data_IF_530428391979
#
_entry.id   IF_530428391979
#
_cell.length_a   1.000
_cell.length_b   1.000
_cell.length_c   1.000
_cell.angle_alpha   90.00
_cell.angle_beta   90.00
_cell.angle_gamma   90.00
#
_symmetry.space_group_name_H-M   'P 1'
#
loop_
_entity.id
_entity.type
_entity.pdbx_description
1 polymer ?
#
# COMPACT_ATOMS: atom_id res chain seq x y z
N UNK A 1 -3.18 -34.74 23.26
CA UNK A 1 -4.49 -33.74 23.24
C UNK A 1 -3.83 -32.53 22.20
N UNK A 2 -4.25 -32.21 21.28
CA UNK A 2 -4.36 -31.03 20.42
C UNK A 2 -3.66 -31.72 18.76
N UNK A 3 -4.96 -32.58 18.05
CA UNK A 3 -4.54 -32.29 16.58
C UNK A 3 -6.37 -32.77 16.00
N UNK A 4 -6.61 -30.75 16.74
CA UNK A 4 -8.11 -31.41 16.16
C UNK A 4 -8.58 -30.09 15.36
N UNK A 5 -7.57 -28.95 15.47
CA UNK A 5 -8.62 -27.77 14.59
C UNK A 5 -8.41 -27.05 13.34
N UNK A 6 -7.60 -28.35 12.32
CA UNK A 6 -7.92 -27.44 10.88
C UNK A 6 -8.27 -28.84 10.07
N UNK A 7 -9.75 -28.84 9.92
CA UNK A 7 -10.22 -29.26 8.57
C UNK A 7 -10.55 -27.97 7.84
N UNK A 8 -9.95 -28.22 6.65
CA UNK A 8 -10.25 -27.24 5.87
C UNK A 8 -11.47 -27.80 4.60
N UNK A 9 -12.70 -27.60 5.37
CA UNK A 9 -13.50 -28.16 4.71
C UNK A 9 -14.50 -27.09 3.74
N UNK A 10 -13.24 -26.45 3.14
CA UNK A 10 -14.17 -25.53 2.13
C UNK A 10 -13.29 -25.80 0.70
N UNK A 11 -13.20 -27.11 0.24
CA UNK A 11 -13.17 -27.54 -1.39
C UNK A 11 -13.93 -28.22 -1.80
N UNK A 12 -14.97 -27.57 -1.78
CA UNK A 12 -16.10 -28.55 -2.75
C UNK A 12 -16.18 -28.20 -3.65
N UNK A 13 -14.96 -28.74 -4.89
CA UNK A 13 -14.35 -28.80 -6.15
C UNK A 13 -16.56 -29.52 -6.47
N UNK A 14 -17.38 -28.42 -6.89
CA UNK A 14 -18.85 -29.05 -7.30
C UNK A 14 -18.93 -28.08 -8.58
N UNK A 15 -18.23 -29.01 -10.07
CA UNK A 15 -18.65 -28.89 -11.43
C UNK A 15 -20.09 -28.47 -11.87
N UNK A 16 -20.21 -27.53 -11.39
CA UNK A 16 -22.03 -27.57 -11.69
C UNK A 16 -22.34 -26.10 -11.67
N UNK A 17 -23.09 -25.77 -12.95
CA UNK A 17 -23.74 -24.56 -13.46
C UNK A 17 -23.36 -23.12 -13.21
N UNK A 18 -22.98 -22.01 -13.72
CA UNK A 18 -23.19 -20.78 -13.97
C UNK A 18 -24.59 -20.20 -13.54
N UNK A 19 -25.26 -20.46 -11.73
CA UNK A 19 -26.30 -20.39 -11.76
C UNK A 19 -26.66 -19.43 -10.20
N UNK A 20 -27.10 -18.20 -10.17
CA UNK A 20 -27.58 -17.28 -9.36
C UNK A 20 -27.82 -17.77 -7.90
N UNK A 21 -27.87 -19.05 -7.66
CA UNK A 21 -28.80 -19.20 -6.82
C UNK A 21 -27.32 -19.60 -5.71
N UNK A 22 -26.40 -20.07 -6.26
CA UNK A 22 -24.83 -20.04 -5.01
C UNK A 22 -24.71 -18.90 -4.76
N UNK A 23 -24.65 -17.58 -5.22
CA UNK A 23 -24.50 -16.18 -4.83
C UNK A 23 -25.56 -16.05 -3.58
N UNK A 24 -26.97 -16.27 -3.86
CA UNK A 24 -27.83 -15.51 -2.88
C UNK A 24 -27.56 -16.63 -1.74
N UNK A 25 -27.35 -18.12 -2.06
CA UNK A 25 -27.21 -18.74 -0.48
C UNK A 25 -25.68 -18.54 0.14
N UNK A 26 -24.45 -17.97 -0.51
CA UNK A 26 -23.44 -17.34 -0.11
C UNK A 26 -23.65 -15.78 0.90
N UNK A 27 -24.37 -14.86 -0.37
CA UNK A 27 -25.06 -13.94 0.71
C UNK A 27 -25.58 -14.30 1.75
N UNK A 28 -26.68 -15.15 2.16
CA UNK A 28 -27.73 -15.38 3.33
C UNK A 28 -27.14 -15.87 4.02
N UNK A 29 -26.07 -16.70 3.89
CA UNK A 29 -25.12 -17.31 5.16
C UNK A 29 -24.27 -16.20 5.67
N UNK A 30 -23.73 -15.08 4.69
CA UNK A 30 -23.05 -13.99 5.15
C UNK A 30 -23.74 -13.07 6.12
N UNK A 31 -25.28 -12.88 5.58
CA UNK A 31 -26.18 -12.24 5.97
C UNK A 31 -26.90 -12.89 7.33
N UNK A 32 -26.88 -14.08 7.45
CA UNK A 32 -27.37 -14.69 8.91
C UNK A 32 -26.13 -14.73 9.59
N UNK A 33 -24.79 -14.81 9.39
CA UNK A 33 -24.01 -15.05 10.47
C UNK A 33 -23.47 -13.43 10.79
N UNK A 34 -23.71 -12.26 10.23
CA UNK A 34 -24.01 -10.89 10.72
C UNK A 34 -24.85 -10.77 11.43
N UNK A 35 -26.19 -11.38 11.28
CA UNK A 35 -27.12 -11.11 12.12
C UNK A 35 -26.82 -11.79 13.91
N UNK A 36 -26.40 -13.31 13.25
CA UNK A 36 -26.27 -14.20 14.52
C UNK A 36 -25.33 -13.59 15.20
N UNK A 37 -23.79 -13.62 14.76
CA UNK A 37 -22.64 -13.35 15.29
C UNK A 37 -22.35 -11.74 15.96
N UNK A 38 -23.23 -10.99 15.52
CA UNK A 38 -22.78 -9.33 15.00
C UNK A 38 -21.83 -8.87 14.51
N UNK A 39 -21.62 -7.80 14.55
CA UNK A 39 -20.41 -7.25 13.50
C UNK A 39 -19.14 -7.79 13.39
N UNK A 40 -18.88 -7.57 14.63
CA UNK A 40 -17.27 -7.97 15.01
C UNK A 40 -17.19 -9.49 14.68
N UNK A 41 -17.55 -10.69 15.02
CA UNK A 41 -17.50 -11.49 15.01
C UNK A 41 -17.57 -12.00 13.38
N UNK A 42 -18.31 -11.20 12.60
CA UNK A 42 -18.50 -11.06 11.16
C UNK A 42 -17.85 -11.10 10.69
N UNK A 43 -16.98 -9.63 10.65
CA UNK A 43 -15.55 -8.87 10.05
C UNK A 43 -14.60 -10.48 10.65
N UNK A 44 -14.47 -10.49 11.47
CA UNK A 44 -13.37 -11.98 11.66
C UNK A 44 -13.51 -13.10 10.81
N UNK A 45 -14.58 -13.31 10.27
CA UNK A 45 -14.84 -14.66 9.54
C UNK A 45 -15.16 -14.02 8.13
N UNK A 46 -15.20 -12.62 7.72
CA UNK A 46 -15.48 -12.28 6.63
C UNK A 46 -14.11 -11.28 5.65
N UNK A 47 -13.54 -11.25 7.00
CA UNK A 47 -12.16 -11.28 6.61
C UNK A 47 -10.84 -11.94 7.87
N UNK A 48 -10.88 -13.14 7.65
CA UNK A 48 -9.99 -13.75 7.99
C UNK A 48 -8.55 -13.20 8.20
N UNK A 49 -8.18 -13.18 6.83
CA UNK A 49 -6.77 -12.46 6.65
C UNK A 49 -6.72 -11.22 7.56
N UNK A 50 -7.26 -10.22 6.99
CA UNK A 50 -7.11 -8.84 7.84
C UNK A 50 -7.18 -9.15 9.50
N UNK A 51 -7.70 -9.78 9.64
CA UNK A 51 -7.71 -10.26 11.12
C UNK A 51 -6.67 -10.72 11.98
N UNK A 52 -6.03 -11.82 10.84
CA UNK A 52 -4.81 -12.41 11.29
C UNK A 52 -3.68 -11.55 11.03
N UNK A 53 -3.31 -10.28 11.01
CA UNK A 53 -2.48 -9.43 10.72
C UNK A 53 -1.49 -8.54 12.06
N UNK A 54 -0.59 -9.24 12.36
CA UNK A 54 0.20 -8.75 13.84
C UNK A 54 0.01 -7.28 13.54
N UNK A 55 -0.20 -6.28 12.05
CA UNK A 55 -0.30 -5.26 12.50
C UNK A 55 -0.58 -4.46 10.82
N UNK A 56 -1.53 -3.30 10.58
CA UNK A 56 -2.08 -2.95 9.26
C UNK A 56 -1.32 -2.11 8.74
N UNK A 57 -0.13 -1.96 8.92
CA UNK A 57 1.41 -0.95 7.64
C UNK A 57 1.28 -1.76 6.76
N UNK A 58 1.56 -3.03 6.45
CA UNK A 58 1.37 -3.58 5.03
C UNK A 58 0.41 -3.33 4.21
N UNK A 59 -0.91 -3.45 4.82
CA UNK A 59 -1.66 -2.71 3.88
C UNK A 59 -1.95 -1.45 3.26
N UNK A 60 -1.22 -0.50 3.87
CA UNK A 60 -0.82 0.72 4.11
C UNK A 60 0.39 1.04 2.47
N UNK A 61 1.38 0.06 2.80
CA UNK A 61 2.43 0.33 1.83
C UNK A 61 2.04 0.22 0.61
N UNK A 62 1.24 -0.81 -0.02
CA UNK A 62 1.09 -1.04 -1.19
C UNK A 62 0.67 0.43 -1.94
N UNK A 63 -0.41 0.93 -1.63
CA UNK A 63 -0.64 2.56 -1.91
C UNK A 63 0.27 3.33 -2.41
N UNK A 64 1.12 4.06 -1.76
CA UNK A 64 2.47 4.87 -1.61
C UNK A 64 3.11 3.81 -3.40
N UNK A 65 3.32 2.90 -3.28
CA UNK A 65 4.35 2.13 -4.36
C UNK A 65 3.52 2.15 -5.77
N UNK A 66 2.23 1.62 -5.39
CA UNK A 66 1.48 2.02 -6.79
C UNK A 66 1.38 3.61 -7.48
N UNK A 67 0.74 4.42 -6.27
CA UNK A 67 0.65 5.43 -6.77
C UNK A 67 1.67 6.65 -6.87
N UNK A 68 3.08 6.05 -6.31
CA UNK A 68 4.20 7.28 -7.09
C UNK A 68 4.70 6.14 -8.30
N UNK A 69 4.43 5.34 -8.19
CA UNK A 69 5.16 4.70 -10.05
C UNK A 69 4.48 5.18 -10.51
N UNK A 70 3.01 5.23 -10.44
CA UNK A 70 1.89 5.51 -11.28
C UNK A 70 1.91 7.01 -12.11
N UNK A 71 2.50 7.89 -11.19
CA UNK A 71 2.71 9.39 -10.76
C UNK A 71 3.62 9.77 -11.83
N UNK A 72 5.12 9.10 -11.64
CA UNK A 72 5.91 9.04 -12.17
C UNK A 72 5.19 8.79 -14.20
N UNK A 73 4.64 7.76 -14.16
CA UNK A 73 4.42 7.33 -15.36
C UNK A 73 3.51 8.33 -15.91
N UNK A 74 2.52 9.03 -15.65
CA UNK A 74 1.28 9.72 -16.12
C UNK A 74 2.41 10.78 -16.09
N UNK A 75 3.16 11.46 -15.48
CA UNK A 75 4.21 12.50 -15.19
C UNK A 75 5.01 12.57 -17.13
N UNK A 76 5.45 11.69 -17.48
CA UNK A 76 6.01 10.83 -18.37
C UNK A 76 5.18 11.41 -19.59
N UNK A 77 4.10 10.60 -19.38
CA UNK A 77 3.10 10.48 -20.59
C UNK A 77 2.71 12.04 -20.57
N UNK A 78 2.41 13.15 -19.33
CA UNK A 78 2.08 14.57 -19.93
C UNK A 78 2.89 15.18 -20.33
N UNK A 79 4.05 14.81 -20.31
CA UNK A 79 5.21 15.47 -21.02
C UNK A 79 5.23 15.09 -22.49
N UNK A 80 5.01 14.04 -22.77
CA UNK A 80 5.09 13.62 -24.35
C UNK A 80 3.72 13.98 -25.06
N UNK A 81 2.27 13.71 -24.42
CA UNK A 81 1.06 13.96 -25.11
C UNK A 81 0.93 15.64 -24.80
N UNK A 82 1.68 15.98 -24.02
CA UNK A 82 1.66 17.66 -23.50
C UNK A 82 0.03 18.20 -23.16
N UNK A 83 -0.51 17.22 -22.40
CA UNK A 83 -2.10 17.13 -22.01
C UNK A 83 -2.18 17.85 -20.82
N UNK A 84 -2.96 18.75 -20.01
CA UNK A 84 -2.80 19.35 -19.00
C UNK A 84 -4.05 18.77 -18.16
N UNK A 85 -4.16 17.61 -18.77
CA UNK A 85 -5.79 16.81 -18.53
C UNK A 85 -4.87 15.61 -17.60
N UNK A 86 -4.07 15.06 -18.19
CA UNK A 86 -3.29 14.26 -17.95
C UNK A 86 -2.21 14.57 -16.63
N UNK A 87 -1.27 15.76 -17.15
CA UNK A 87 -1.14 16.73 -15.97
C UNK A 87 -2.33 16.38 -14.10
N UNK A 88 -3.18 17.05 -14.67
CA UNK A 88 -3.53 16.76 -13.46
C UNK A 88 -4.15 15.78 -12.79
N UNK A 89 -4.54 14.29 -13.54
CA UNK A 89 -4.45 13.08 -13.41
C UNK A 89 -3.38 13.35 -12.19
N UNK A 90 -1.84 13.37 -13.19
CA UNK A 90 -0.78 12.49 -12.68
C UNK A 90 -0.79 13.62 -10.86
N UNK A 91 -0.99 14.73 -10.91
CA UNK A 91 -1.10 15.96 -9.53
C UNK A 91 -2.18 15.48 -8.46
N UNK A 92 -3.11 14.81 -8.93
CA UNK A 92 -4.19 13.90 -8.23
C UNK A 92 -3.71 12.53 -7.31
N UNK A 93 -2.66 12.03 -8.21
CA UNK A 93 -2.36 10.73 -8.01
C UNK A 93 -0.91 10.83 -6.98
N UNK A 94 -0.16 12.08 -7.11
CA UNK A 94 0.88 12.42 -6.40
C UNK A 94 0.27 12.93 -4.89
N UNK A 95 -0.78 13.74 -4.87
CA UNK A 95 -1.22 14.31 -3.70
C UNK A 95 -1.83 13.24 -2.73
N UNK A 96 -2.58 12.42 -3.33
CA UNK A 96 -3.22 11.22 -2.48
C UNK A 96 -2.18 10.17 -2.14
N UNK A 97 -1.11 10.20 -2.94
CA UNK A 97 0.30 9.08 -2.54
C UNK A 97 1.24 9.78 -1.52
N UNK A 98 0.89 11.14 -1.75
CA UNK A 98 1.67 11.73 0.14
C UNK A 98 1.11 11.40 1.35
N UNK A 99 -0.67 11.58 0.66
CA UNK A 99 -1.71 11.14 2.29
C UNK A 99 -1.58 9.79 2.71
N UNK A 100 -1.11 8.86 1.55
CA UNK A 100 -1.01 7.21 2.15
C UNK A 100 0.39 6.91 2.39
N UNK A 101 1.41 7.77 2.02
CA UNK A 101 3.23 7.55 2.79
C UNK A 101 2.74 8.12 3.79
N UNK A 102 1.98 8.75 4.26
CA UNK A 102 2.54 9.64 5.75
C UNK A 102 1.79 8.96 6.13
N UNK A 103 0.47 8.15 6.10
CA UNK A 103 -0.01 6.73 6.77
C UNK A 103 0.67 5.75 7.23
N UNK A 104 1.45 5.12 5.94
CA UNK A 104 2.28 3.88 6.30
C UNK A 104 3.29 4.46 7.32
N UNK A 105 4.13 5.51 7.06
CA UNK A 105 4.82 5.60 7.83
C UNK A 105 4.15 5.63 9.11
N UNK A 106 3.57 6.74 9.92
CA UNK A 106 2.48 6.45 11.11
C UNK A 106 2.69 5.05 11.73
N UNK A 107 1.95 4.49 10.67
CA UNK A 107 1.00 2.71 10.82
C UNK A 107 2.99 1.79 11.32
N UNK A 108 3.91 1.98 10.46
CA UNK A 108 4.79 1.28 10.59
C UNK A 108 5.69 1.71 11.46
N UNK A 109 5.85 3.31 12.36
CA UNK A 109 6.26 3.23 13.56
C UNK A 109 5.47 2.59 14.71
N UNK A 110 4.30 2.87 14.11
CA UNK A 110 3.78 2.06 15.40
C UNK A 110 3.79 0.61 15.62
N UNK A 111 4.26 -0.08 14.25
CA UNK A 111 4.58 -1.49 14.07
C UNK A 111 5.73 -1.75 14.91
N UNK A 112 7.33 -0.77 14.31
CA UNK A 112 8.00 -1.10 15.11
C UNK A 112 8.28 -0.65 16.82
N UNK A 113 7.18 -0.18 17.17
CA UNK A 113 7.44 -0.30 18.78
C UNK A 113 6.75 -1.25 19.46
N UNK A 114 6.19 -2.50 18.71
CA UNK A 114 5.05 -4.14 19.26
C UNK A 114 5.96 -4.60 18.82
N UNK A 115 6.90 -4.83 17.99
CA UNK A 115 7.74 -6.22 17.62
C UNK A 115 8.90 -6.13 18.71
N UNK A 116 9.81 -7.30 19.04
CA UNK A 116 11.12 -7.15 19.76
C UNK A 116 11.68 -7.27 18.33
N UNK A 117 12.99 -6.45 18.24
CA UNK A 117 14.01 -6.58 17.28
C UNK A 117 15.16 -5.63 17.63
N UNK A 118 16.68 -6.95 17.71
CA UNK A 118 17.89 -6.23 18.34
C UNK A 118 18.62 -6.53 17.08
N UNK A 119 19.79 -6.06 17.29
CA UNK A 119 20.89 -6.62 16.27
C UNK A 119 20.97 -5.91 14.63
N UNK A 120 21.13 -6.71 13.58
CA UNK A 120 20.99 -6.32 12.34
C UNK A 120 19.41 -6.10 11.89
N UNK A 121 18.78 -6.49 12.64
CA UNK A 121 17.20 -5.91 12.31
C UNK A 121 17.09 -5.05 12.33
N UNK A 122 16.98 -4.09 13.74
CA UNK A 122 16.83 -2.84 14.21
C UNK A 122 17.49 -2.04 13.02
N UNK A 123 18.97 -1.75 12.42
CA UNK A 123 19.52 -0.95 11.32
C UNK A 123 18.92 -1.36 9.92
N UNK A 124 17.96 -2.52 9.53
CA UNK A 124 17.47 -2.39 8.25
C UNK A 124 15.80 -1.86 8.72
N UNK A 125 15.16 -2.17 9.96
CA UNK A 125 13.91 -1.49 10.05
C UNK A 125 14.46 0.22 10.24
N UNK A 126 15.88 1.10 10.37
CA UNK A 126 16.03 2.22 10.40
C UNK A 126 16.05 2.94 8.96
N UNK A 127 16.61 1.65 8.19
CA UNK A 127 17.04 1.98 6.94
C UNK A 127 16.02 2.30 6.16
N UNK A 128 14.76 1.08 6.76
CA UNK A 128 13.29 0.99 5.58
C UNK A 128 12.93 2.34 6.02
N UNK A 129 12.40 2.86 7.70
CA UNK A 129 12.05 4.17 7.58
C UNK A 129 12.99 5.70 6.97
N UNK A 130 13.98 5.51 7.06
CA UNK A 130 14.68 6.49 6.60
C UNK A 130 14.88 6.59 4.76
N UNK A 131 14.15 5.68 3.86
CA UNK A 131 14.02 5.73 2.63
C UNK A 131 12.60 5.94 2.38
N UNK A 132 11.42 5.17 3.33
CA UNK A 132 10.28 5.62 3.38
C UNK A 132 10.35 7.48 3.64
N UNK A 133 10.87 7.71 4.47
CA UNK A 133 10.57 9.40 5.13
C UNK A 133 11.45 10.12 3.79
N UNK A 134 12.27 9.85 3.19
CA UNK A 134 12.86 10.18 2.19
C UNK A 134 12.35 10.61 1.60
N UNK A 135 11.96 9.27 1.07
CA UNK A 135 10.56 9.32 -0.66
C UNK A 135 9.36 10.42 -0.44
N UNK A 136 9.18 10.23 0.76
CA UNK A 136 7.63 10.82 1.29
C UNK A 136 8.42 12.67 1.51
N UNK A 137 9.21 12.93 1.71
CA UNK A 137 9.93 14.47 1.58
C UNK A 137 9.90 14.73 0.33
N UNK A 138 10.78 13.53 -0.80
CA UNK A 138 10.38 14.53 -2.27
C UNK A 138 9.40 14.23 -2.42
N UNK A 139 8.35 13.68 -2.18
CA UNK A 139 7.01 13.94 -2.62
C UNK A 139 5.79 14.78 -2.24
N UNK A 140 6.14 14.89 -1.20
CA UNK A 140 5.74 16.36 -0.48
C UNK A 140 6.54 17.61 -1.71
N UNK A 141 7.27 17.96 -1.41
CA UNK A 141 8.37 19.05 -1.83
C UNK A 141 7.50 19.12 -3.62
N UNK A 142 7.56 17.81 -4.05
CA UNK A 142 7.11 17.80 -5.56
C UNK A 142 5.89 18.74 -5.30
N UNK A 143 4.89 17.87 -5.08
CA UNK A 143 3.42 18.38 -4.17
C UNK A 143 3.26 19.86 -4.23
N UNK A 144 4.06 20.33 -3.12
CA UNK A 144 3.88 21.98 -2.91
C UNK A 144 4.61 22.68 -4.57
N UNK A 145 5.62 22.17 -4.72
CA UNK A 145 6.08 23.12 -6.09
C UNK A 145 4.86 23.27 -7.03
N UNK A 146 4.32 22.07 -7.10
CA UNK A 146 3.06 22.00 -8.19
C UNK A 146 1.48 23.19 -7.56
N UNK A 147 1.74 22.83 -6.83
CA UNK A 147 0.50 23.71 -6.19
C UNK A 147 1.05 25.03 -6.02
N UNK A 148 2.19 25.68 -5.96
CA UNK A 148 2.93 27.18 -5.73
C UNK A 148 2.63 27.23 -7.83
N UNK A 149 3.54 26.59 -8.41
CA UNK A 149 3.66 26.65 -9.91
C UNK A 149 2.36 26.89 -10.52
N UNK A 150 1.30 26.63 -10.28
CA UNK A 150 0.38 27.24 -11.16
C UNK A 150 -0.38 26.72 -12.37
N UNK A 151 0.59 25.65 -12.39
CA UNK A 151 0.82 25.23 -14.21
C UNK A 151 1.43 25.17 -15.28
N UNK A 152 2.61 26.15 -14.51
CA UNK A 152 3.57 26.85 -15.55
C UNK A 152 4.52 25.92 -16.00
N UNK A 153 4.25 24.75 -15.65
CA UNK A 153 5.37 23.25 -15.82
C UNK A 153 4.91 22.50 -17.16
N UNK A 154 3.62 23.23 -17.61
CA UNK A 154 3.29 22.43 -19.30
C UNK A 154 4.25 22.59 -19.98
N UNK A 155 5.45 24.06 -20.14
CA UNK A 155 6.35 23.98 -21.28
C UNK A 155 7.67 23.28 -20.82
N UNK A 156 8.00 22.65 -21.90
CA UNK A 156 9.62 22.15 -21.93
C UNK A 156 10.67 23.06 -20.94
N UNK A 157 10.46 23.59 -19.83
CA UNK A 157 11.51 24.28 -18.97
C UNK A 157 12.40 23.17 -18.63
N UNK A 158 13.79 23.97 -17.79
CA UNK A 158 14.62 23.07 -17.17
C UNK A 158 14.01 22.60 -15.64
N UNK A 159 12.90 23.57 -15.50
CA UNK A 159 12.14 23.28 -14.03
C UNK A 159 11.66 22.15 -14.41
N UNK A 160 11.38 21.72 -15.39
CA UNK A 160 10.23 20.18 -15.41
C UNK A 160 11.39 19.07 -15.58
N UNK A 161 12.16 19.11 -15.83
CA UNK A 161 13.12 17.96 -16.31
C UNK A 161 13.73 17.80 -14.86
N UNK A 162 13.86 18.83 -14.04
CA UNK A 162 13.99 19.13 -12.68
C UNK A 162 12.70 17.99 -11.82
N UNK A 163 11.99 18.71 -12.11
CA UNK A 163 10.74 18.19 -11.21
C UNK A 163 10.78 16.74 -11.65
N UNK A 164 11.08 15.94 -12.95
CA UNK A 164 10.99 14.70 -13.45
C UNK A 164 12.34 14.16 -12.60
N UNK A 165 13.47 14.62 -12.39
CA UNK A 165 14.36 13.99 -12.27
C UNK A 165 13.94 13.32 -10.75
N UNK A 166 13.60 14.21 -10.05
CA UNK A 166 13.20 14.35 -8.61
C UNK A 166 11.56 13.54 -8.59
N UNK A 167 10.85 13.14 -9.38
CA UNK A 167 10.27 11.95 -9.65
C UNK A 167 10.74 10.61 -9.72
N UNK A 168 11.60 10.82 -10.69
CA UNK A 168 12.77 9.22 -10.53
C UNK A 168 13.22 9.23 -9.39
N UNK A 169 14.09 9.89 -8.61
CA UNK A 169 14.69 9.55 -7.51
C UNK A 169 13.82 8.83 -5.92
N UNK A 170 12.50 9.99 -6.23
CA UNK A 170 11.28 9.23 -5.42
C UNK A 170 10.73 8.02 -5.66
N UNK A 171 11.06 7.46 -6.80
CA UNK A 171 10.22 6.17 -6.80
C UNK A 171 11.65 5.25 -6.94
N UNK A 172 12.88 5.87 -7.05
CA UNK A 172 14.25 4.65 -6.59
C UNK A 172 13.98 4.29 -4.77
N UNK A 173 13.85 5.76 -4.32
CA UNK A 173 13.75 5.56 -2.51
C UNK A 173 12.37 4.31 -2.72
N UNK A 174 11.50 4.48 -2.95
CA UNK A 174 10.31 3.59 -2.77
C UNK A 174 10.65 2.02 -3.26
N UNK A 175 11.59 2.02 -4.54
CA UNK A 175 11.61 0.59 -4.79
C UNK A 175 12.52 0.48 -3.54
N UNK A 176 13.83 1.33 -3.17
CA UNK A 176 14.79 0.54 -2.03
C UNK A 176 13.85 0.07 -0.65
N UNK A 177 13.22 0.82 -0.27
CA UNK A 177 11.86 0.96 0.92
C UNK A 177 11.31 -0.80 0.76
N UNK A 178 10.46 -0.66 -0.62
CA UNK A 178 10.36 -2.09 -0.88
C UNK A 178 11.11 -3.20 -1.05
N UNK A 179 11.84 -3.35 -1.28
CA UNK A 179 12.93 -4.25 -0.96
C UNK A 179 13.63 -4.50 0.55
N UNK A 180 14.01 -3.50 1.32
CA UNK A 180 14.29 -4.20 2.55
C UNK A 180 12.54 -3.61 3.53
N UNK A 181 11.54 -3.70 2.96
CA UNK A 181 10.45 -4.21 3.21
C UNK A 181 10.25 -5.60 3.27
N UNK A 182 10.45 -6.32 2.00
CA UNK A 182 10.61 -7.74 1.61
C UNK A 182 11.60 -8.72 2.11
N UNK A 183 12.97 -7.77 2.72
CA UNK A 183 13.79 -8.67 3.73
C UNK A 183 13.64 -8.74 4.79
N UNK A 184 12.68 -7.72 5.35
CA UNK A 184 12.20 -7.74 6.70
C UNK A 184 11.36 -8.85 7.05
N UNK A 185 10.54 -9.08 6.13
CA UNK A 185 9.03 -9.87 6.18
C UNK A 185 9.89 -11.61 5.39
N UNK A 186 10.27 -11.53 4.50
CA UNK A 186 10.39 -13.16 4.09
C UNK A 186 11.40 -13.25 4.33
N UNK A 187 12.89 -12.87 4.86
CA UNK A 187 13.75 -13.67 5.29
C UNK A 187 13.89 -13.25 7.05
N UNK A 188 13.55 -12.66 7.43
CA UNK A 188 13.42 -12.20 8.93
C UNK A 188 12.42 -12.55 9.41
N UNK A 189 11.14 -12.70 9.29
CA UNK A 189 9.69 -12.91 9.72
C UNK A 189 9.49 -11.37 10.75
N UNK A 190 9.67 -10.43 9.89
CA UNK A 190 9.34 -9.30 10.89
C UNK A 190 7.57 -9.05 10.37
N UNK A 191 6.95 -8.89 11.57
CA UNK A 191 5.51 -8.99 11.35
C UNK A 191 4.59 -9.87 10.88
N UNK A 192 5.32 -11.36 10.88
CA UNK A 192 4.56 -12.85 10.75
C UNK A 192 4.48 -13.43 11.81
N UNK A 193 5.62 -13.45 12.18
CA UNK A 193 5.01 -14.12 13.95
C UNK A 193 5.47 -13.40 15.34
N UNK A 194 4.49 -12.77 15.63
CA UNK A 194 4.61 -12.10 16.92
C UNK A 194 4.60 -13.25 18.42
#
# INVERSE_FOLDING_TARGET
MLNSLFSPSFFVHSSDSFGGGHLLESLLVLLGTLVESGFPAFLQKAFPGIHALPNIHPLFVHFPIALFTTFLLLEIIAMMRRSDRIYHAASWTLYVGVVFAVTAILLGMQAARSVPHGGIIHSIIDQHEGYATTATAIAAILSLWRMVAREHLINLSPARWFHLLLAVLMVLFIFLTADLGGLMVFKFGVGVHG
#
